data_IF_535809820641
#
_entry.id   IF_535809820641
#
_cell.length_a   1.000
_cell.length_b   1.000
_cell.length_c   1.000
_cell.angle_alpha   90.00
_cell.angle_beta   90.00
_cell.angle_gamma   90.00
#
_symmetry.space_group_name_H-M   'P 1'
#
loop_
_entity.id
_entity.type
_entity.pdbx_description
1 polymer ?
#
# COMPACT_ATOMS: atom_id res chain seq x y z
N UNK A 1 -27.71 -17.99 -11.37
CA UNK A 1 -28.59 -17.15 -12.32
C UNK A 1 -29.48 -16.44 -11.53
N UNK A 2 -30.12 -17.23 -10.78
CA UNK A 2 -31.90 -16.83 -10.30
C UNK A 2 -31.55 -15.83 -9.21
N UNK A 3 -30.29 -15.55 -8.39
CA UNK A 3 -30.53 -14.96 -7.56
C UNK A 3 -29.65 -13.22 -7.74
N UNK A 4 -29.13 -12.83 -8.97
CA UNK A 4 -28.51 -11.76 -9.22
C UNK A 4 -29.84 -10.93 -9.52
N UNK A 5 -29.30 -9.62 -9.14
CA UNK A 5 -30.41 -8.20 -8.93
C UNK A 5 -31.33 -8.50 -7.83
N UNK A 6 -31.38 -9.72 -7.24
CA UNK A 6 -32.47 -9.76 -5.94
C UNK A 6 -31.72 -8.29 -5.04
N UNK A 7 -33.03 -7.51 -4.29
CA UNK A 7 -32.25 -6.61 -3.33
C UNK A 7 -32.79 -7.16 -2.22
N UNK A 8 -31.62 -6.98 -1.27
CA UNK A 8 -31.79 -7.51 0.65
C UNK A 8 -31.71 -6.17 1.12
N UNK A 9 -32.24 -5.71 2.26
CA UNK A 9 -32.10 -5.23 3.44
C UNK A 9 -30.74 -5.52 4.03
N UNK A 10 -29.68 -4.26 4.17
CA UNK A 10 -28.14 -4.80 5.19
C UNK A 10 -28.78 -4.83 6.44
N UNK A 11 -27.79 -5.57 7.41
CA UNK A 11 -27.78 -6.02 8.58
C UNK A 11 -28.02 -4.36 9.24
N UNK A 12 -27.65 -3.63 9.06
CA UNK A 12 -27.57 -2.18 9.39
C UNK A 12 -27.79 -1.17 8.98
N UNK A 13 -28.35 0.33 9.03
CA UNK A 13 -28.99 0.92 8.61
C UNK A 13 -28.20 1.86 8.29
N UNK A 14 -27.19 2.11 8.67
CA UNK A 14 -26.22 3.26 8.81
C UNK A 14 -26.55 3.69 7.46
N UNK A 15 -25.74 3.23 6.42
CA UNK A 15 -26.19 3.39 4.77
C UNK A 15 -27.49 3.10 3.35
N UNK A 16 -28.51 2.78 4.43
CA UNK A 16 -29.67 3.32 3.56
C UNK A 16 -30.13 3.84 2.88
N UNK A 17 -30.25 3.49 1.49
CA UNK A 17 -30.69 4.13 0.23
C UNK A 17 -29.23 4.81 -0.22
N UNK A 18 -28.27 3.92 -0.23
CA UNK A 18 -26.89 4.34 -0.91
C UNK A 18 -27.22 3.88 -2.18
N UNK A 19 -26.91 4.46 -3.33
CA UNK A 19 -27.40 4.28 -4.50
C UNK A 19 -26.63 3.05 -4.89
N UNK A 20 -27.08 2.12 -5.89
CA UNK A 20 -26.78 0.73 -6.78
C UNK A 20 -26.13 -0.35 -5.67
N UNK A 21 -26.62 0.26 -4.32
CA UNK A 21 -26.39 -0.91 -3.25
C UNK A 21 -27.57 -1.81 -2.85
N UNK A 22 -26.78 -2.66 -1.87
CA UNK A 22 -27.55 -3.77 -1.49
C UNK A 22 -28.29 -4.74 -2.11
N UNK A 23 -27.84 -5.41 -3.32
CA UNK A 23 -28.36 -6.40 -4.68
C UNK A 23 -27.44 -7.12 -4.52
N UNK A 24 -27.67 -8.30 -4.74
CA UNK A 24 -26.99 -9.44 -5.28
C UNK A 24 -26.33 -9.09 -6.77
N UNK A 25 -25.15 -9.29 -6.33
CA UNK A 25 -24.24 -9.49 -7.52
C UNK A 25 -23.09 -10.53 -8.15
N UNK A 26 -22.76 -10.73 -9.25
CA UNK A 26 -22.21 -11.64 -9.57
C UNK A 26 -20.34 -11.55 -9.11
N UNK A 27 -20.28 -12.36 -9.08
CA UNK A 27 -18.24 -12.66 -8.64
C UNK A 27 -17.78 -13.76 -8.44
N UNK A 28 -17.00 -13.69 -9.51
CA UNK A 28 -15.82 -14.77 -10.18
C UNK A 28 -14.97 -15.32 -9.03
N UNK A 29 -14.68 -14.81 -7.73
CA UNK A 29 -13.80 -15.38 -6.74
C UNK A 29 -14.61 -15.74 -5.66
N UNK A 30 -15.81 -16.27 -5.65
CA UNK A 30 -16.49 -16.80 -4.84
C UNK A 30 -16.55 -18.32 -5.22
N UNK A 31 -16.11 -18.96 -4.13
CA UNK A 31 -15.84 -20.42 -3.74
C UNK A 31 -17.24 -21.11 -3.34
N UNK A 32 -16.78 -22.23 -3.67
CA UNK A 32 -18.08 -23.43 -2.78
C UNK A 32 -17.11 -23.80 -1.57
N UNK A 33 -16.15 -23.97 -1.37
CA UNK A 33 -15.24 -24.54 -0.52
C UNK A 33 -15.48 -24.53 1.00
N UNK A 34 -15.79 -22.66 1.24
CA UNK A 34 -15.97 -21.92 2.61
C UNK A 34 -16.98 -21.30 2.44
N UNK A 35 -17.54 -21.25 3.91
CA UNK A 35 -18.31 -19.99 3.75
C UNK A 35 -19.90 -20.46 3.31
N UNK A 36 -20.56 -19.28 2.56
CA UNK A 36 -22.30 -20.09 1.88
C UNK A 36 -22.29 -19.86 0.46
N UNK A 37 -21.39 -19.58 0.15
CA UNK A 37 -21.16 -18.98 -1.72
C UNK A 37 -21.80 -17.42 -1.43
N UNK A 38 -22.18 -17.23 -0.75
CA UNK A 38 -22.48 -15.80 -0.44
C UNK A 38 -21.46 -15.14 0.36
N UNK A 39 -21.01 -13.81 -0.39
CA UNK A 39 -19.99 -13.39 -0.05
C UNK A 39 -20.37 -11.92 0.57
N UNK A 40 -20.17 -11.10 1.77
CA UNK A 40 -20.36 -10.01 2.12
C UNK A 40 -19.14 -8.88 1.42
N UNK A 41 -19.50 -7.54 0.52
CA UNK A 41 -19.05 -6.80 -0.08
C UNK A 41 -18.79 -5.69 0.54
N UNK A 42 -17.31 -4.86 0.76
CA UNK A 42 -17.22 -3.63 1.65
C UNK A 42 -15.83 -2.92 0.48
N UNK A 43 -16.06 -2.81 -0.31
CA UNK A 43 -15.45 -1.77 -1.62
C UNK A 43 -14.18 -1.32 -0.99
N UNK A 44 -14.43 -0.60 0.56
CA UNK A 44 -13.62 -0.24 0.69
C UNK A 44 -12.42 -0.94 1.67
N UNK A 45 -12.52 -2.04 2.21
CA UNK A 45 -11.91 -2.91 3.05
C UNK A 45 -10.97 -3.92 1.83
N UNK A 46 -11.51 -4.31 0.93
CA UNK A 46 -11.30 -5.83 0.01
C UNK A 46 -10.96 -5.03 -1.60
N UNK A 47 -9.92 -6.02 -1.77
CA UNK A 47 -9.75 -5.25 -3.33
C UNK A 47 -10.17 -6.08 -4.08
N UNK A 48 -10.69 -7.43 -4.37
CA UNK A 48 -12.12 -7.89 -4.77
C UNK A 48 -13.32 -7.54 -5.11
N UNK A 49 -13.57 -6.91 -3.35
CA UNK A 49 -14.83 -6.14 -3.37
C UNK A 49 -14.87 -4.64 -3.87
N UNK A 50 -13.50 -4.42 -3.90
CA UNK A 50 -13.55 -3.00 -4.97
C UNK A 50 -13.54 -2.92 -6.13
N UNK A 51 -13.14 -3.89 -6.70
CA UNK A 51 -13.24 -4.15 -8.23
C UNK A 51 -14.71 -4.69 -8.87
N UNK A 52 -15.56 -5.49 -7.83
CA UNK A 52 -17.02 -5.46 -7.59
C UNK A 52 -17.78 -4.21 -7.51
N UNK A 53 -17.40 -3.26 -6.64
CA UNK A 53 -18.22 -2.01 -6.53
C UNK A 53 -18.00 -0.99 -7.16
N UNK A 54 -16.68 -1.07 -8.56
CA UNK A 54 -16.45 -0.06 -8.95
C UNK A 54 -17.22 -0.53 -10.38
N UNK A 55 -16.99 -2.24 -10.73
CA UNK A 55 -17.88 -2.74 -12.38
C UNK A 55 -19.21 -2.12 -11.67
N UNK A 56 -20.09 -2.25 -10.53
CA UNK A 56 -21.34 -2.55 -10.27
C UNK A 56 -21.74 -0.49 -10.03
N UNK A 57 -20.97 0.43 -10.03
CA UNK A 57 -21.30 1.16 -10.00
C UNK A 57 -21.43 1.85 -8.21
N UNK A 58 -21.22 1.31 -7.32
CA UNK A 58 -21.60 1.40 -5.93
C UNK A 58 -20.40 2.18 -5.13
N UNK A 59 -20.53 3.46 -4.54
CA UNK A 59 -19.65 3.87 -4.75
C UNK A 59 -18.92 3.46 -2.86
N UNK A 60 -17.52 3.39 -2.38
CA UNK A 60 -17.15 2.82 -1.46
C UNK A 60 -17.22 3.83 -0.45
N UNK A 61 -17.99 3.22 1.03
CA UNK A 61 -17.71 3.81 2.32
C UNK A 61 -16.91 3.30 3.02
N UNK A 62 -16.86 4.60 3.66
CA UNK A 62 -15.36 4.26 4.61
C UNK A 62 -15.58 4.88 6.33
N UNK A 63 -15.90 4.27 6.81
CA UNK A 63 -16.69 4.39 8.25
C UNK A 63 -15.07 4.37 9.59
N UNK A 64 -14.25 4.10 8.19
CA UNK A 64 -13.41 3.86 9.41
C UNK A 64 -12.03 4.84 9.59
N UNK A 65 -11.58 5.78 10.61
CA UNK A 65 -10.08 6.30 10.76
C UNK A 65 -9.33 5.68 10.25
N UNK A 66 -8.02 6.92 10.49
CA UNK A 66 -7.11 6.64 10.24
C UNK A 66 -6.57 5.61 11.07
N UNK A 67 -6.74 5.89 12.97
CA UNK A 67 -6.73 4.98 13.73
C UNK A 67 -7.30 3.75 13.86
N UNK A 68 -8.04 3.29 12.94
CA UNK A 68 -8.89 2.22 12.90
C UNK A 68 -10.06 2.14 13.96
N UNK A 69 -10.29 3.06 14.08
CA UNK A 69 -11.64 3.52 15.19
C UNK A 69 -12.86 3.92 14.29
N UNK A 70 -13.98 3.68 14.09
CA UNK A 70 -15.20 3.36 13.50
C UNK A 70 -15.59 5.55 13.58
N UNK A 71 -16.03 5.53 12.59
CA UNK A 71 -16.47 7.24 12.41
C UNK A 71 -17.96 6.90 11.82
N UNK A 72 -18.87 8.32 12.49
CA UNK A 72 -19.77 9.00 11.82
C UNK A 72 -19.96 8.37 10.15
N UNK A 73 -21.01 7.58 10.02
CA UNK A 73 -22.51 7.29 10.34
C UNK A 73 -22.41 6.61 11.21
N UNK A 74 -21.59 5.63 11.70
CA UNK A 74 -21.53 4.23 12.14
C UNK A 74 -21.62 4.71 14.42
N UNK A 75 -22.85 5.74 14.27
CA UNK A 75 -22.40 5.84 15.50
C UNK A 75 -22.44 4.93 16.73
N UNK A 76 -23.15 3.73 16.62
CA UNK A 76 -23.19 3.05 17.92
C UNK A 76 -21.93 2.94 18.00
N UNK A 77 -20.82 2.71 17.53
CA UNK A 77 -19.53 2.48 18.02
C UNK A 77 -18.32 3.10 17.43
N UNK A 78 -18.99 4.69 17.07
CA UNK A 78 -17.90 5.72 16.70
C UNK A 78 -16.96 5.80 18.16
N UNK A 79 -15.77 5.80 17.27
CA UNK A 79 -14.23 6.27 18.26
C UNK A 79 -14.31 4.50 18.95
N UNK A 80 -14.44 3.47 18.81
CA UNK A 80 -14.38 2.30 19.31
C UNK A 80 -13.19 1.63 17.91
N UNK A 81 -11.73 0.80 18.43
CA UNK A 81 -10.93 0.33 17.71
C UNK A 81 -12.29 -1.11 16.84
N UNK A 82 -11.95 -0.96 15.24
CA UNK A 82 -12.87 -1.80 14.59
C UNK A 82 -12.71 -3.71 15.43
N UNK A 83 -11.66 -4.17 16.16
CA UNK A 83 -11.83 -5.27 16.78
C UNK A 83 -12.39 -5.43 18.23
N UNK A 84 -12.16 -4.53 19.24
CA UNK A 84 -12.81 -4.08 19.89
C UNK A 84 -14.65 -3.85 19.65
N UNK A 85 -15.09 -3.53 18.60
CA UNK A 85 -16.27 -3.32 18.15
C UNK A 85 -16.74 -4.38 17.91
N UNK A 86 -16.55 -5.77 17.58
CA UNK A 86 -16.70 -7.11 17.22
C UNK A 86 -17.59 -7.87 18.35
N UNK A 87 -17.26 -7.67 19.60
CA UNK A 87 -18.10 -8.38 20.33
C UNK A 87 -19.17 -7.46 20.61
N UNK A 88 -19.29 -6.25 20.52
CA UNK A 88 -20.66 -5.51 20.51
C UNK A 88 -21.46 -5.45 19.36
N UNK A 89 -20.79 -5.77 18.14
CA UNK A 89 -21.66 -6.45 16.78
C UNK A 89 -22.42 -7.15 17.04
N UNK A 90 -21.70 -8.00 17.63
CA UNK A 90 -22.30 -9.57 17.58
C UNK A 90 -23.69 -9.65 18.62
N UNK A 91 -23.29 -9.05 19.76
CA UNK A 91 -24.29 -8.76 20.83
C UNK A 91 -25.61 -7.94 20.30
N UNK A 92 -25.38 -6.97 19.44
CA UNK A 92 -26.49 -6.27 19.00
C UNK A 92 -27.32 -7.32 17.88
N UNK A 93 -26.64 -8.13 17.12
CA UNK A 93 -26.88 -8.89 16.17
C UNK A 93 -28.08 -9.80 16.93
N UNK A 94 -27.27 -10.40 18.08
CA UNK A 94 -27.89 -11.68 18.80
C UNK A 94 -29.16 -11.08 19.47
N UNK A 95 -28.89 -9.60 19.72
CA UNK A 95 -30.46 -9.00 20.96
C UNK A 95 -31.33 -8.96 19.68
N UNK A 96 -31.63 -8.74 18.46
CA UNK A 96 -32.17 -8.41 16.95
C UNK A 96 -32.91 -9.66 16.98
N UNK A 97 -32.16 -10.36 16.61
CA UNK A 97 -32.45 -12.27 16.82
C UNK A 97 -33.57 -12.41 17.61
N UNK A 98 -32.88 -12.32 18.92
CA UNK A 98 -34.59 -12.24 19.95
C UNK A 98 -35.53 -11.51 20.14
N UNK A 99 -35.93 -10.53 19.11
CA UNK A 99 -36.27 -9.69 19.24
C UNK A 99 -37.03 -8.17 20.03
N UNK A 100 -35.43 -8.06 20.19
CA UNK A 100 -35.10 -6.85 20.76
C UNK A 100 -34.52 -5.44 19.83
N UNK A 101 -35.06 -4.68 19.57
CA UNK A 101 -33.94 -4.03 18.87
C UNK A 101 -32.81 -3.41 19.08
N UNK A 102 -31.58 -3.42 18.95
CA UNK A 102 -30.55 -3.00 19.42
C UNK A 102 -29.38 -1.97 18.43
N UNK A 103 -29.28 -0.70 18.81
CA UNK A 103 -28.38 0.11 18.08
C UNK A 103 -29.54 -0.02 16.73
N UNK A 104 -28.53 1.03 15.77
CA UNK A 104 -28.81 0.64 14.19
C UNK A 104 -28.87 -0.22 13.60
N UNK A 105 -29.47 -1.75 14.07
CA UNK A 105 -29.70 -3.18 13.41
C UNK A 105 -31.05 -3.14 12.88
N UNK A 106 -30.95 -3.29 11.40
CA UNK A 106 -32.32 -3.97 10.78
C UNK A 106 -33.35 -4.59 11.31
N UNK A 107 -34.55 -4.29 11.37
CA UNK A 107 -35.62 -5.18 11.81
C UNK A 107 -35.64 -6.65 10.41
N UNK A 108 -35.69 -7.35 11.56
CA UNK A 108 -35.67 -8.92 10.62
C UNK A 108 -34.32 -9.63 10.48
N UNK A 109 -33.12 -9.08 10.58
CA UNK A 109 -31.45 -9.23 10.61
C UNK A 109 -31.19 -10.82 11.35
N UNK A 110 -30.78 -11.39 11.60
CA UNK A 110 -31.13 -12.86 11.93
C UNK A 110 -29.23 -13.39 12.13
N UNK A 111 -28.48 -13.56 13.54
CA UNK A 111 -27.77 -14.00 13.89
C UNK A 111 -27.74 -15.42 13.29
N UNK A 112 -27.50 -16.16 12.42
CA UNK A 112 -27.86 -17.38 12.26
C UNK A 112 -26.96 -18.45 12.82
N UNK A 113 -25.64 -18.04 13.12
CA UNK A 113 -24.53 -18.88 13.59
C UNK A 113 -23.33 -18.15 13.98
N UNK A 114 -22.64 -18.41 15.12
CA UNK A 114 -21.37 -17.86 15.86
C UNK A 114 -20.34 -19.07 16.20
N UNK A 115 -19.23 -18.92 15.85
CA UNK A 115 -18.31 -19.62 15.67
C UNK A 115 -16.93 -18.87 16.18
N UNK A 116 -15.74 -19.64 17.09
CA UNK A 116 -14.85 -18.84 16.54
C UNK A 116 -13.72 -19.56 15.69
N UNK A 117 -13.49 -18.68 14.91
CA UNK A 117 -12.25 -19.09 13.89
C UNK A 117 -10.66 -18.57 14.06
N UNK A 118 -9.73 -19.91 13.79
CA UNK A 118 -8.50 -19.67 13.91
C UNK A 118 -7.88 -20.33 12.94
N UNK A 119 -7.15 -19.17 12.43
CA UNK A 119 -6.42 -18.97 11.04
C UNK A 119 -5.30 -18.12 10.94
N UNK A 120 -4.53 -18.21 9.83
CA UNK A 120 -3.28 -17.25 10.02
C UNK A 120 -3.97 -15.65 9.66
N UNK A 121 -3.59 -14.81 10.08
CA UNK A 121 -4.11 -13.60 9.90
C UNK A 121 -2.86 -12.40 10.01
N UNK A 122 -2.49 -11.54 9.03
CA UNK A 122 -1.45 -10.55 8.67
C UNK A 122 -1.46 -9.61 9.69
N UNK A 123 -0.33 -9.23 10.63
CA UNK A 123 0.04 -8.56 11.22
C UNK A 123 1.92 -7.71 10.89
N UNK A 124 1.36 -6.50 11.86
CA UNK A 124 2.17 -5.71 11.22
C UNK A 124 3.88 -6.24 11.66
N UNK A 125 4.75 -6.43 10.84
CA UNK A 125 6.14 -6.71 11.22
C UNK A 125 6.73 -6.53 12.16
N UNK A 126 6.38 -5.23 12.73
CA UNK A 126 7.65 -4.62 13.64
C UNK A 126 6.62 -4.65 14.80
N UNK A 127 5.41 -4.27 15.10
CA UNK A 127 5.10 -3.71 16.46
C UNK A 127 3.55 -5.05 16.80
N UNK A 128 3.54 -5.99 16.06
CA UNK A 128 2.67 -7.13 16.16
C UNK A 128 1.40 -7.05 16.02
N UNK A 129 0.80 -5.63 15.74
CA UNK A 129 -0.89 -5.55 16.01
C UNK A 129 -1.32 -6.16 14.54
N UNK A 130 -2.82 -6.45 14.66
CA UNK A 130 -2.86 -7.21 13.69
C UNK A 130 -3.66 -5.81 12.47
N UNK A 131 -3.42 -6.43 11.25
CA UNK A 131 -3.72 -5.08 10.17
C UNK A 131 -5.03 -5.34 9.99
N UNK A 132 -5.40 -4.48 9.18
CA UNK A 132 -6.71 -4.10 8.42
C UNK A 132 -6.74 -3.45 6.95
N UNK A 133 -6.96 -4.32 5.88
CA UNK A 133 -7.33 -3.54 4.79
C UNK A 133 -8.14 -2.12 4.74
N UNK A 134 -7.76 -1.29 4.08
CA UNK A 134 -8.29 -0.13 4.30
C UNK A 134 -7.84 0.68 2.74
N UNK A 135 -8.65 0.93 2.16
CA UNK A 135 -8.45 1.84 1.14
C UNK A 135 -8.05 3.57 1.49
N UNK A 136 -6.70 3.81 0.29
CA UNK A 136 -5.87 4.95 1.19
C UNK A 136 -4.94 5.53 0.19
N UNK A 137 -4.92 6.73 -0.26
CA UNK A 137 -4.22 7.35 -1.15
C UNK A 137 -2.84 7.04 -0.83
N UNK A 138 -2.06 6.21 -2.28
CA UNK A 138 -0.40 5.96 -1.99
C UNK A 138 -0.19 6.18 -3.24
N UNK A 139 1.33 6.34 -3.75
CA UNK A 139 1.85 6.53 -4.71
C UNK A 139 2.37 5.28 -5.12
N UNK A 140 2.00 4.95 -6.56
CA UNK A 140 2.95 3.19 -6.69
C UNK A 140 3.92 3.68 -7.70
N UNK A 141 4.66 2.60 -7.80
CA UNK A 141 5.53 2.25 -8.98
C UNK A 141 5.05 0.98 -9.68
N UNK A 142 4.56 1.38 -10.81
CA UNK A 142 3.83 0.64 -11.85
C UNK A 142 4.57 -0.76 -12.28
N UNK A 143 5.04 -1.23 -11.54
CA UNK A 143 5.57 -2.40 -11.42
C UNK A 143 4.87 -3.94 -12.37
N UNK A 144 4.22 -3.75 -12.15
CA UNK A 144 2.81 -4.62 -13.33
C UNK A 144 3.32 -4.60 -14.97
N UNK A 145 3.77 -3.19 -14.83
CA UNK A 145 4.17 -2.71 -16.39
C UNK A 145 5.23 -3.41 -17.28
N UNK A 146 6.09 -3.98 -16.56
CA UNK A 146 7.53 -4.28 -16.30
C UNK A 146 8.12 -5.47 -15.87
N UNK A 147 6.65 -6.72 -15.00
CA UNK A 147 6.83 -7.59 -14.56
C UNK A 147 7.02 -8.83 -15.58
N UNK A 148 7.08 -9.09 -16.59
CA UNK A 148 7.59 -9.79 -17.39
C UNK A 148 9.20 -9.80 -18.01
N UNK A 149 9.32 -8.45 -17.69
CA UNK A 149 10.91 -7.72 -18.21
C UNK A 149 11.50 -8.87 -16.92
N UNK A 150 11.25 -8.08 -15.58
CA UNK A 150 11.36 -8.40 -14.60
C UNK A 150 11.90 -9.93 -14.20
N UNK A 151 11.26 -10.72 -14.97
CA UNK A 151 11.08 -12.85 -15.25
C UNK A 151 11.99 -12.69 -16.04
N UNK A 152 12.78 -12.00 -17.27
CA UNK A 152 13.65 -12.64 -18.01
C UNK A 152 14.84 -12.15 -17.63
N UNK A 153 15.13 -11.36 -16.51
CA UNK A 153 16.51 -10.83 -16.12
C UNK A 153 16.86 -11.36 -14.97
N UNK A 154 15.39 -12.52 -14.13
CA UNK A 154 15.71 -12.87 -13.15
C UNK A 154 16.56 -13.94 -13.84
N UNK A 155 16.12 -14.64 -14.89
CA UNK A 155 16.84 -16.05 -15.57
C UNK A 155 18.53 -15.91 -15.58
N UNK A 156 18.86 -14.35 -16.09
CA UNK A 156 20.24 -14.04 -16.20
C UNK A 156 20.76 -14.49 -14.65
N UNK A 157 20.25 -14.21 -13.29
CA UNK A 157 21.04 -14.25 -12.47
C UNK A 157 21.37 -15.35 -12.02
N UNK A 158 22.62 -15.74 -11.19
CA UNK A 158 23.21 -17.26 -10.59
C UNK A 158 22.53 -17.36 -8.97
N UNK A 159 21.24 -17.97 -9.11
CA UNK A 159 20.86 -18.13 -7.86
C UNK A 159 21.82 -19.53 -6.91
N UNK A 160 22.05 -18.91 -5.11
CA UNK A 160 22.38 -20.43 -4.59
C UNK A 160 21.78 -19.91 -3.64
N UNK A 161 21.02 -21.25 -3.19
CA UNK A 161 20.29 -21.99 -4.01
C UNK A 161 20.13 -21.96 -5.19
N UNK A 162 19.26 -22.80 -6.31
CA UNK A 162 19.27 -22.93 -7.62
C UNK A 162 17.69 -22.50 -7.76
N UNK A 163 17.44 -23.48 -6.93
CA UNK A 163 15.84 -23.45 -6.87
C UNK A 163 15.03 -22.19 -6.44
N UNK A 164 15.49 -21.04 -5.95
CA UNK A 164 15.14 -19.84 -5.40
C UNK A 164 14.55 -19.07 -6.89
N UNK A 165 15.06 -19.27 -7.84
CA UNK A 165 15.53 -18.45 -9.19
C UNK A 165 13.68 -18.70 -9.68
N UNK A 166 13.60 -19.91 -9.89
CA UNK A 166 11.76 -20.42 -10.87
C UNK A 166 11.01 -20.68 -9.25
N UNK A 167 11.60 -20.91 -7.85
CA UNK A 167 10.85 -21.18 -6.45
C UNK A 167 10.49 -19.86 -5.95
N UNK A 168 10.80 -19.74 -5.04
CA UNK A 168 10.53 -18.42 -3.57
C UNK A 168 10.41 -16.92 -4.56
N UNK A 169 11.33 -16.80 -5.40
CA UNK A 169 11.69 -15.46 -6.05
C UNK A 169 10.97 -14.84 -6.98
N UNK A 170 11.22 -16.23 -8.57
CA UNK A 170 10.35 -16.73 -9.72
C UNK A 170 9.14 -16.31 -9.30
N UNK A 171 7.93 -17.28 -8.68
CA UNK A 171 6.65 -17.26 -7.69
C UNK A 171 6.33 -15.97 -7.48
N UNK A 172 7.21 -15.05 -6.94
CA UNK A 172 6.87 -13.62 -6.73
C UNK A 172 6.78 -12.90 -7.39
N UNK A 173 7.97 -13.11 -8.62
CA UNK A 173 7.99 -12.13 -9.37
C UNK A 173 6.72 -12.28 -10.49
N UNK A 174 6.26 -13.38 -10.56
CA UNK A 174 5.03 -13.79 -11.71
C UNK A 174 3.75 -13.32 -10.91
N UNK A 175 3.55 -13.15 -9.69
CA UNK A 175 2.20 -12.66 -8.70
C UNK A 175 2.79 -11.30 -8.44
N UNK A 176 3.89 -10.29 -9.09
CA UNK A 176 4.04 -8.89 -8.64
C UNK A 176 2.93 -8.40 -8.77
N UNK A 177 2.44 -7.01 -7.68
CA UNK A 177 2.00 -5.91 -7.81
C UNK A 177 2.52 -4.72 -8.03
N UNK A 178 1.34 -3.71 -8.11
CA UNK A 178 2.30 -2.79 -8.18
C UNK A 178 2.87 -2.00 -6.64
N UNK A 179 4.18 -1.49 -6.92
CA UNK A 179 4.81 -1.25 -5.30
C UNK A 179 4.13 0.08 -4.80
N UNK A 180 3.13 0.00 -3.78
CA UNK A 180 3.31 1.31 -2.96
C UNK A 180 4.29 1.73 -1.75
N UNK A 181 5.15 3.03 -3.13
CA UNK A 181 6.67 3.45 -2.50
C UNK A 181 6.05 4.52 -1.17
N UNK A 182 4.73 4.65 -0.83
CA UNK A 182 5.09 5.87 0.10
C UNK A 182 4.02 5.71 1.79
N UNK A 183 4.69 5.90 3.14
CA UNK A 183 4.56 6.22 3.96
C UNK A 183 4.10 7.03 4.81
N UNK A 184 3.03 7.36 5.34
CA UNK A 184 2.85 8.94 5.98
C UNK A 184 3.06 8.46 7.68
N UNK A 185 4.42 9.15 7.75
CA UNK A 185 5.64 8.79 8.68
C UNK A 185 6.30 10.35 8.52
N UNK A 186 7.43 10.18 9.88
CA UNK A 186 8.40 11.69 10.07
C UNK A 186 9.78 11.22 8.95
N UNK A 187 10.23 10.36 9.22
CA UNK A 187 11.31 10.22 9.43
C UNK A 187 11.82 8.95 8.03
N UNK A 188 12.27 9.71 6.98
CA UNK A 188 12.60 8.46 5.75
C UNK A 188 13.03 9.81 5.01
N UNK A 189 13.64 9.36 3.58
CA UNK A 189 13.47 10.41 2.08
C UNK A 189 12.29 10.76 2.19
N UNK A 190 12.21 12.04 1.60
CA UNK A 190 10.55 12.16 1.13
C UNK A 190 10.30 12.72 0.07
N UNK A 191 9.33 11.80 -0.21
CA UNK A 191 8.65 11.73 -1.66
C UNK A 191 9.14 13.88 -2.32
N UNK A 192 9.54 13.25 -3.40
CA UNK A 192 9.78 15.27 -4.15
C UNK A 192 8.88 15.70 -5.08
N UNK A 193 7.81 15.19 -4.67
CA UNK A 193 6.58 15.80 -5.28
C UNK A 193 5.86 16.76 -4.50
N UNK A 194 5.75 18.28 -5.78
CA UNK A 194 5.19 19.13 -5.18
C UNK A 194 3.37 19.10 -5.94
N UNK A 195 2.78 19.42 -5.26
CA UNK A 195 1.00 19.62 -5.52
C UNK A 195 0.50 21.30 -5.33
N UNK A 196 -0.44 21.41 -6.28
CA UNK A 196 -1.20 22.38 -6.42
C UNK A 196 -1.86 22.44 -4.83
N UNK A 197 -2.52 23.76 -3.88
CA UNK A 197 -3.32 23.43 -3.10
C UNK A 197 -5.01 23.55 -3.83
N UNK A 198 -4.87 23.92 -4.77
CA UNK A 198 -5.92 24.35 -5.57
C UNK A 198 -6.07 23.37 -6.47
N UNK A 199 -7.51 22.72 -6.73
CA UNK A 199 -8.09 22.00 -7.84
C UNK A 199 -8.81 22.49 -8.78
N UNK A 200 -8.54 24.21 -8.98
CA UNK A 200 -9.00 24.72 -10.27
C UNK A 200 -7.91 24.56 -11.07
N UNK A 201 -6.90 24.79 -10.48
CA UNK A 201 -5.47 25.37 -11.34
C UNK A 201 -4.12 23.77 -10.64
N UNK A 202 -4.90 22.59 -11.46
CA UNK A 202 -4.17 21.28 -11.15
C UNK A 202 -2.71 21.10 -11.60
N UNK A 203 -1.28 20.82 -10.05
CA UNK A 203 -0.52 21.18 -11.06
C UNK A 203 0.04 19.79 -9.95
N UNK A 204 1.19 19.06 -10.86
CA UNK A 204 2.44 18.47 -10.19
C UNK A 204 3.98 18.50 -10.59
N UNK A 205 4.10 18.27 -10.16
CA UNK A 205 5.76 19.15 -10.40
C UNK A 205 6.93 17.69 -9.62
N UNK A 206 7.83 17.30 -10.14
CA UNK A 206 8.81 16.17 -9.76
C UNK A 206 9.96 16.58 -9.90
N UNK A 207 10.83 16.71 -8.38
CA UNK A 207 12.05 17.40 -8.76
C UNK A 207 13.66 16.48 -8.69
N UNK A 208 14.26 16.34 -9.38
CA UNK A 208 15.55 15.28 -8.96
C UNK A 208 16.64 15.63 -8.53
N UNK A 209 16.99 17.02 -7.90
CA UNK A 209 17.77 17.39 -7.47
C UNK A 209 17.83 18.80 -6.89
N UNK A 210 18.76 19.15 -6.02
CA UNK A 210 19.15 20.23 -5.50
C UNK A 210 18.98 21.27 -6.66
N UNK A 211 19.63 21.25 -7.88
CA UNK A 211 19.57 22.32 -8.60
C UNK A 211 18.21 22.88 -9.17
N UNK A 212 17.54 22.16 -9.07
CA UNK A 212 15.93 22.01 -9.92
C UNK A 212 14.93 23.12 -8.84
N UNK A 213 15.26 22.02 -7.51
CA UNK A 213 15.17 22.86 -6.38
C UNK A 213 15.05 24.53 -5.99
N UNK A 214 16.37 24.49 -6.22
CA UNK A 214 16.97 26.04 -6.25
C UNK A 214 16.98 26.78 -7.01
N UNK A 215 16.44 26.70 -8.36
CA UNK A 215 16.05 27.11 -9.28
C UNK A 215 14.18 27.35 -9.47
N UNK A 216 13.75 26.51 -8.55
CA UNK A 216 12.51 27.07 -9.03
C UNK A 216 11.69 27.55 -7.07
N UNK A 217 12.32 27.28 -5.89
CA UNK A 217 12.18 28.21 -5.01
C UNK A 217 13.00 29.40 -4.94
N UNK A 218 13.99 29.10 -5.34
CA UNK A 218 15.22 30.08 -5.39
C UNK A 218 16.04 30.35 -3.71
N UNK A 219 15.78 29.06 -3.11
CA UNK A 219 16.77 28.71 -1.56
C UNK A 219 16.52 26.82 -1.80
N UNK A 220 17.83 26.24 -1.09
CA UNK A 220 17.88 25.19 -0.71
C UNK A 220 16.66 25.18 0.72
N UNK A 221 15.76 23.87 1.18
CA UNK A 221 15.97 23.88 2.72
C UNK A 221 16.99 23.21 3.44
N UNK A 222 17.17 23.83 4.61
CA UNK A 222 18.50 24.25 5.30
C UNK A 222 17.86 23.68 7.10
N UNK A 223 19.14 22.89 7.37
CA UNK A 223 19.24 22.68 9.04
C UNK A 223 19.00 23.50 10.17
N UNK A 224 19.17 23.43 11.05
CA UNK A 224 18.97 24.26 12.21
C UNK A 224 21.04 24.95 12.66
N UNK A 225 21.77 24.19 11.63
CA UNK A 225 22.92 25.08 11.40
C UNK A 225 23.29 25.41 10.33
N UNK A 226 22.10 25.26 9.48
CA UNK A 226 21.93 25.88 7.89
C UNK A 226 22.95 24.78 7.04
N UNK A 227 22.97 23.89 7.05
CA UNK A 227 23.56 23.39 6.18
C UNK A 227 22.13 22.74 5.08
N UNK A 228 22.34 22.38 3.57
CA UNK A 228 21.26 21.79 3.04
C UNK A 228 20.66 20.47 3.58
N UNK A 229 19.65 20.70 3.82
CA UNK A 229 18.88 19.67 4.12
C UNK A 229 17.44 19.35 3.73
N UNK A 230 17.51 18.09 2.75
CA UNK A 230 16.32 17.21 2.61
C UNK A 230 14.94 16.90 3.48
N UNK A 231 15.32 16.47 4.25
CA UNK A 231 14.83 15.92 5.89
C UNK A 231 13.56 16.80 6.05
N UNK A 232 12.23 15.79 6.46
CA UNK A 232 11.41 17.14 7.15
C UNK A 232 12.09 17.14 8.51
N UNK A 233 11.67 18.28 8.91
CA UNK A 233 10.52 19.07 8.56
C UNK A 233 10.89 20.38 7.22
N UNK A 234 12.44 20.36 7.12
CA UNK A 234 13.26 21.45 6.21
C UNK A 234 12.80 21.34 4.89
N UNK A 235 12.42 20.29 4.64
CA UNK A 235 11.72 20.09 3.27
C UNK A 235 10.38 21.16 2.55
N UNK A 236 9.63 21.00 3.47
CA UNK A 236 7.90 20.84 3.42
C UNK A 236 7.83 22.22 3.99
N UNK A 237 8.99 23.15 4.17
CA UNK A 237 9.08 24.68 3.98
C UNK A 237 8.65 25.36 2.87
N UNK A 238 9.48 24.77 1.78
CA UNK A 238 9.53 24.93 0.29
C UNK A 238 8.05 25.24 -0.58
N UNK A 239 7.92 26.20 -0.19
CA UNK A 239 6.39 26.65 -1.08
C UNK A 239 6.39 27.71 -1.87
N UNK A 240 5.87 27.74 -3.14
CA UNK A 240 6.19 28.44 -3.96
C UNK A 240 4.57 28.97 -4.84
N UNK A 241 4.73 30.27 -5.08
CA UNK A 241 2.78 29.78 -6.02
C UNK A 241 3.09 28.85 -6.98
N UNK A 242 1.67 28.09 -7.63
CA UNK A 242 0.93 27.89 -8.99
C UNK A 242 1.51 28.88 -9.79
N UNK A 243 2.33 28.37 -10.66
CA UNK A 243 3.24 29.04 -11.89
C UNK A 243 1.90 29.12 -13.09
N UNK A 244 0.80 27.88 -12.90
CA UNK A 244 -0.92 27.86 -14.03
C UNK A 244 -1.61 28.72 -13.39
N UNK A 245 -1.24 29.41 -12.15
CA UNK A 245 -2.66 30.09 -10.97
C UNK A 245 -2.30 31.59 -11.62
N UNK A 246 -2.74 32.40 -12.64
CA UNK A 246 -2.79 33.57 -13.05
C UNK A 246 -2.65 34.74 -11.92
N UNK A 247 -3.73 34.67 -10.73
CA UNK A 247 -4.13 35.29 -9.66
C UNK A 247 -2.65 35.01 -8.93
N UNK A 248 -2.10 34.32 -8.92
CA UNK A 248 -1.20 34.06 -7.70
C UNK A 248 -1.51 33.35 -6.74
N UNK A 249 -2.49 33.15 -6.06
CA UNK A 249 -3.23 32.38 -5.10
C UNK A 249 -2.78 31.22 -4.65
N UNK A 250 -2.97 30.09 -5.46
CA UNK A 250 -2.98 28.64 -5.31
C UNK A 250 -0.98 28.43 -5.51
N UNK A 251 -0.70 27.89 -4.15
CA UNK A 251 0.34 27.62 -3.76
C UNK A 251 0.82 25.90 -4.10
N UNK A 252 2.19 25.71 -4.84
CA UNK A 252 2.76 24.30 -4.99
C UNK A 252 3.56 23.79 -3.36
N UNK A 253 2.70 22.78 -3.06
CA UNK A 253 3.51 22.39 -1.58
C UNK A 253 3.85 20.68 -1.91
N UNK A 254 4.34 20.18 -1.21
CA UNK A 254 5.30 19.15 -1.08
C UNK A 254 4.42 18.36 -1.01
N UNK A 255 3.99 16.92 -1.14
CA UNK A 255 3.19 15.73 -0.83
C UNK A 255 3.74 15.43 0.96
N UNK A 256 2.50 15.23 2.11
CA UNK A 256 3.45 15.08 3.11
C UNK A 256 4.23 13.65 3.54
N UNK A 257 4.32 12.52 2.32
CA UNK A 257 4.42 11.28 2.58
C UNK A 257 5.90 11.23 2.71
N UNK A 258 6.84 10.76 2.83
CA UNK A 258 7.82 9.52 2.71
C UNK A 258 8.24 8.50 1.83
N UNK A 259 9.19 8.05 1.72
CA UNK A 259 9.48 6.93 0.92
C UNK A 259 9.19 5.62 1.62
N UNK A 260 9.22 4.40 0.91
CA UNK A 260 9.34 3.01 1.50
C UNK A 260 10.58 3.07 2.11
N UNK A 261 11.00 2.52 2.97
CA UNK A 261 12.32 1.99 3.33
C UNK A 261 13.01 1.33 2.22
N UNK A 262 12.56 0.12 1.89
CA UNK A 262 12.56 -0.33 0.70
C UNK A 262 13.47 -0.16 -0.61
N UNK A 263 13.01 1.06 -0.52
CA UNK A 263 13.06 2.19 -2.16
C UNK A 263 14.55 2.72 -1.38
N UNK A 264 14.82 3.37 -0.27
CA UNK A 264 16.56 3.66 -0.20
C UNK A 264 17.00 2.59 -0.07
N UNK A 265 16.83 1.39 0.22
CA UNK A 265 17.98 0.25 0.13
C UNK A 265 17.70 -0.06 -1.04
N UNK A 266 16.72 -0.40 -2.21
CA UNK A 266 16.79 -0.82 -3.01
C UNK A 266 17.67 0.05 -4.23
N UNK A 267 17.87 1.45 -3.69
CA UNK A 267 18.22 2.00 -4.83
C UNK A 267 20.11 2.23 -4.51
N UNK A 268 20.36 1.95 -3.54
CA UNK A 268 21.71 1.46 -3.00
C UNK A 268 22.67 1.32 -3.87
N UNK A 269 22.43 0.91 -4.83
CA UNK A 269 23.63 0.36 -6.00
C UNK A 269 23.84 1.87 -6.76
N UNK A 270 23.18 2.65 -7.00
CA UNK A 270 23.46 4.13 -7.91
C UNK A 270 23.66 5.08 -6.79
N UNK A 271 22.81 5.50 -5.40
CA UNK A 271 22.54 6.31 -4.49
C UNK A 271 23.76 6.14 -4.03
N UNK A 272 24.66 5.54 -3.54
CA UNK A 272 25.47 5.13 -2.61
C UNK A 272 26.85 6.02 -3.23
N UNK A 273 26.90 6.01 -4.53
CA UNK A 273 27.75 6.86 -5.82
C UNK A 273 27.00 8.22 -6.10
N UNK A 274 26.11 8.64 -5.62
CA UNK A 274 25.96 9.97 -6.25
C UNK A 274 25.28 9.79 -7.44
N UNK A 275 25.32 8.75 -8.34
CA UNK A 275 24.79 8.04 -9.33
C UNK A 275 23.45 9.42 -9.47
N UNK A 276 23.07 10.28 -10.87
CA UNK A 276 23.69 10.43 -12.22
C UNK A 276 24.86 11.65 -11.21
N UNK A 277 25.16 12.08 -10.57
CA UNK A 277 25.52 13.41 -11.08
C UNK A 277 27.09 13.09 -10.49
N UNK A 278 27.50 12.33 -9.41
CA UNK A 278 29.18 11.73 -9.77
C UNK A 278 29.03 10.25 -10.00
N UNK A 279 30.44 10.05 -10.27
CA UNK A 279 31.33 8.53 -10.14
C UNK A 279 30.35 7.68 -11.34
N UNK A 280 30.05 8.46 -12.34
CA UNK A 280 29.13 7.69 -13.61
C UNK A 280 30.26 6.66 -13.77
N UNK A 281 31.22 6.84 -14.46
CA UNK A 281 32.03 5.52 -14.83
C UNK A 281 32.39 5.12 -14.34
N UNK A 282 32.62 5.27 -12.42
CA UNK A 282 32.64 4.22 -11.54
C UNK A 282 31.30 2.62 -11.51
N UNK A 283 30.00 3.40 -11.76
CA UNK A 283 29.09 2.97 -11.50
C UNK A 283 28.59 1.87 -12.83
N UNK A 284 28.69 2.48 -14.33
CA UNK A 284 28.40 1.83 -15.44
C UNK A 284 30.08 1.03 -15.65
N UNK A 285 30.68 0.66 -14.83
CA UNK A 285 31.99 -0.62 -14.55
C UNK A 285 31.38 -1.53 -13.78
N UNK A 286 30.67 -1.19 -12.68
CA UNK A 286 30.43 -2.04 -11.41
C UNK A 286 28.91 -1.95 -11.06
N UNK A 287 28.46 -1.71 -11.97
CA UNK A 287 26.79 -2.56 -11.95
C UNK A 287 26.46 -3.11 -13.47
N UNK A 288 25.47 -4.40 -12.98
CA UNK A 288 25.64 -4.95 -11.87
C UNK A 288 26.66 -5.34 -11.10
N UNK A 289 26.36 -5.68 -9.67
CA UNK A 289 27.53 -5.73 -8.63
C UNK A 289 27.45 -7.49 -8.58
N UNK A 290 28.62 -8.44 -8.49
CA UNK A 290 28.85 -9.68 -9.36
C UNK A 290 28.36 -10.00 -8.07
N UNK A 291 28.75 -10.29 -6.71
CA UNK A 291 27.73 -11.21 -5.55
C UNK A 291 26.99 -10.75 -4.30
N UNK A 292 25.90 -10.83 -4.20
CA UNK A 292 25.18 -10.79 -2.94
C UNK A 292 25.08 -11.93 -2.04
N UNK A 293 24.63 -11.71 -0.82
CA UNK A 293 24.45 -12.87 0.41
C UNK A 293 23.72 -11.83 1.19
N UNK A 294 22.39 -12.88 1.66
CA UNK A 294 21.77 -12.42 2.37
C UNK A 294 20.68 -13.58 2.33
N UNK A 295 20.03 -13.65 4.26
CA UNK A 295 18.96 -14.05 4.53
C UNK A 295 17.82 -14.54 3.20
N UNK A 296 16.99 -15.86 3.43
CA UNK A 296 15.86 -16.16 2.14
C UNK A 296 14.71 -15.09 2.15
N UNK A 297 14.82 -14.46 3.63
CA UNK A 297 13.46 -13.25 3.36
C UNK A 297 13.65 -12.11 2.81
N UNK A 298 14.57 -12.20 2.38
CA UNK A 298 15.30 -11.36 1.27
C UNK A 298 14.69 -10.81 -0.14
N UNK A 299 14.12 -12.24 -0.60
CA UNK A 299 13.00 -12.38 -1.67
C UNK A 299 12.04 -11.76 -1.76
N UNK A 300 12.19 -11.28 -0.35
CA UNK A 300 10.29 -10.50 -0.17
C UNK A 300 10.33 -8.74 0.02
N UNK A 301 11.97 -8.87 0.11
CA UNK A 301 12.94 -7.67 0.77
C UNK A 301 13.96 -7.00 -0.13
N UNK A 302 14.93 -6.74 0.24
CA UNK A 302 15.83 -6.09 -0.43
C UNK A 302 16.33 -6.53 -2.42
N UNK A 303 16.56 -8.19 -2.01
CA UNK A 303 16.55 -8.54 -3.37
C UNK A 303 15.44 -8.48 -4.31
N UNK A 304 14.19 -8.07 -3.98
CA UNK A 304 13.05 -7.87 -4.44
C UNK A 304 13.34 -6.22 -5.18
N UNK A 305 13.19 -5.17 -4.44
CA UNK A 305 13.10 -3.77 -4.39
C UNK A 305 14.66 -3.66 -5.50
N UNK A 306 15.94 -4.14 -5.17
CA UNK A 306 16.83 -4.13 -5.84
C UNK A 306 16.70 -4.38 -7.43
N UNK A 307 16.08 -5.40 -7.80
CA UNK A 307 15.62 -5.75 -8.83
C UNK A 307 14.68 -5.08 -9.68
N UNK A 308 13.68 -4.61 -8.93
CA UNK A 308 12.66 -3.94 -9.44
C UNK A 308 12.90 -2.53 -9.59
N UNK A 309 14.26 -1.79 -9.12
CA UNK A 309 14.91 -0.36 -9.74
C UNK A 309 15.57 -0.61 -10.86
N UNK A 310 16.23 -1.91 -10.47
CA UNK A 310 17.16 -2.04 -11.92
C UNK A 310 16.60 -2.59 -12.87
N UNK A 311 15.68 -2.93 -12.86
CA UNK A 311 15.07 -3.37 -13.86
C UNK A 311 13.76 -2.19 -14.69
N UNK A 312 13.49 -1.39 -14.00
CA UNK A 312 12.90 -0.45 -13.72
C UNK A 312 13.97 0.64 -14.68
N UNK A 313 14.86 0.92 -14.28
CA UNK A 313 15.64 2.18 -14.64
C UNK A 313 17.00 1.78 -15.31
N UNK A 314 17.44 0.86 -15.57
CA UNK A 314 18.89 0.29 -16.16
C UNK A 314 18.61 -1.04 -17.46
N UNK A 315 17.44 -1.40 -17.25
CA UNK A 315 17.23 -2.61 -18.11
C UNK A 315 18.05 -3.78 -17.87
N UNK A 316 18.47 -4.37 -16.31
CA UNK A 316 19.29 -5.31 -16.09
C UNK A 316 19.35 -5.92 -15.03
N UNK A 317 19.88 -7.05 -14.75
CA UNK A 317 20.03 -7.57 -13.28
C UNK A 317 20.50 -6.93 -12.25
N UNK A 318 20.08 -6.55 -10.97
CA UNK A 318 20.28 -5.94 -9.83
C UNK A 318 22.04 -6.67 -9.41
N UNK A 319 22.34 -7.73 -9.49
CA UNK A 319 23.53 -8.28 -9.37
C UNK A 319 23.19 -9.91 -10.16
N UNK A 320 24.85 -9.96 -10.50
CA UNK A 320 25.22 -11.34 -11.05
C UNK A 320 24.77 -12.22 -10.37
N UNK A 321 25.64 -12.60 -9.17
CA UNK A 321 25.21 -13.73 -8.35
C UNK A 321 24.55 -13.45 -6.98
N UNK A 322 23.91 -14.32 -6.62
CA UNK A 322 22.91 -14.46 -5.42
C UNK A 322 23.08 -15.38 -4.46
N UNK A 323 23.48 -15.65 -3.23
CA UNK A 323 23.75 -16.14 -2.22
C UNK A 323 22.19 -16.01 -1.18
N UNK A 324 21.15 -17.46 -1.14
CA UNK A 324 20.70 -16.54 0.12
C UNK A 324 20.60 -17.63 0.84
N UNK A 325 20.94 -17.47 2.07
CA UNK A 325 21.18 -18.36 3.25
C UNK A 325 19.65 -18.70 4.25
N UNK A 326 19.83 -19.66 5.26
CA UNK A 326 18.28 -20.11 6.13
C UNK A 326 18.40 -19.23 6.96
N UNK A 327 18.03 -19.60 7.76
CA UNK A 327 17.60 -18.75 8.96
C UNK A 327 18.21 -19.44 10.21
N UNK A 328 19.15 -19.01 10.94
CA UNK A 328 19.42 -19.28 12.27
C UNK A 328 18.09 -19.48 13.62
N UNK A 329 17.85 -20.80 14.19
CA UNK A 329 16.64 -20.85 14.98
C UNK A 329 17.79 -21.27 16.07
N UNK A 330 16.89 -21.05 17.18
CA UNK A 330 17.31 -21.53 18.57
C UNK A 330 17.68 -23.18 18.55
N UNK A 331 18.04 -23.47 19.74
CA UNK A 331 18.46 -25.83 19.72
C UNK A 331 17.31 -26.10 19.78
N UNK A 332 16.32 -25.75 20.09
CA UNK A 332 14.80 -25.48 19.99
C UNK A 332 13.83 -25.25 18.71
N UNK A 333 14.80 -25.41 17.56
CA UNK A 333 14.09 -24.72 16.39
C UNK A 333 12.91 -23.85 16.41
N UNK A 334 12.85 -22.68 17.39
CA UNK A 334 11.82 -21.89 17.26
C UNK A 334 13.37 -20.34 16.69
#
# INVERSE_FOLDING_TARGET
ADLVGLVYTPPFSYYLGHDNAFRVVAAEFVTTTDGTGLVHTAGAFGEDDKVVTDREGIEAVMPVGKDGKFTFPVADYEGMQVFDANLHIIDDLKATTNGEQSGSVTPGTVLLRRETYDHSYPHCWRCREPLIYKGVSSWFVEVTAFKQRMLELNQQINWVPDHIQDGQFGRWLENARDWSITRNRFWGSPVPVWKSDDPTYPRLDVYGSFEEIERDFGTLPRDRDGNPDLHRPFVDELVRPNPDDPTGKSMMRRVSDVLDVWFDSGSMSFAQVHYPFENKDWFDNHFPGDFIVEYIGQTRGWFYTMHVLAGAIFDRPAFSTCLSHGIVLGNDGQ
#
